data_IF_388545493005
#
_entry.id   IF_388545493005
#
_cell.length_a   1.000
_cell.length_b   1.000
_cell.length_c   1.000
_cell.angle_alpha   90.00
_cell.angle_beta   90.00
_cell.angle_gamma   90.00
#
_symmetry.space_group_name_H-M   'P 1'
#
loop_
_entity.id
_entity.type
_entity.pdbx_description
1 polymer ?
#
# COMPACT_ATOMS: atom_id res chain seq x y z
N UNK A 1 -19.27 -10.90 16.56
CA UNK A 1 -19.38 -12.42 15.86
C UNK A 1 -17.12 -12.59 16.37
N UNK A 2 -17.08 -13.43 17.34
CA UNK A 2 -15.44 -13.68 17.23
C UNK A 2 -15.29 -15.09 16.18
N UNK A 3 -13.99 -14.61 15.40
CA UNK A 3 -13.51 -15.70 14.77
C UNK A 3 -11.95 -16.06 14.73
N UNK A 4 -11.23 -16.68 14.48
CA UNK A 4 -10.45 -17.04 14.66
C UNK A 4 -9.36 -17.35 13.36
N UNK A 5 -7.89 -17.33 13.15
CA UNK A 5 -7.38 -16.98 12.07
C UNK A 5 -5.79 -17.34 12.62
N UNK A 6 -5.66 -19.19 12.06
CA UNK A 6 -4.40 -19.53 12.53
C UNK A 6 -3.35 -19.06 11.12
N UNK A 7 -2.31 -18.20 11.63
CA UNK A 7 -1.15 -17.92 11.14
C UNK A 7 0.64 -18.83 11.68
N UNK A 8 0.62 -19.46 10.26
CA UNK A 8 2.04 -20.17 10.91
C UNK A 8 2.74 -20.90 9.20
N UNK A 9 3.62 -21.23 9.50
CA UNK A 9 4.58 -21.89 7.85
C UNK A 9 3.63 -23.75 7.43
N UNK A 10 3.33 -24.46 8.67
CA UNK A 10 2.86 -25.58 8.37
C UNK A 10 1.31 -25.86 7.83
N UNK A 11 1.34 -26.47 6.74
CA UNK A 11 -0.48 -27.08 6.56
C UNK A 11 -1.51 -27.23 7.97
N UNK A 12 -1.91 -26.15 8.04
CA UNK A 12 -2.23 -26.56 9.68
C UNK A 12 -4.06 -27.06 9.56
N UNK A 13 -3.41 -28.39 10.01
CA UNK A 13 -5.39 -29.29 10.25
C UNK A 13 -6.38 -27.89 10.80
N UNK A 14 -7.58 -27.72 9.62
CA UNK A 14 -8.68 -26.83 10.45
C UNK A 14 -9.76 -27.08 11.47
N UNK A 15 -8.84 -27.44 12.40
CA UNK A 15 -9.52 -27.80 13.70
C UNK A 15 -10.60 -26.53 14.12
N UNK A 16 -11.71 -26.39 14.12
CA UNK A 16 -12.17 -24.64 14.86
C UNK A 16 -11.69 -24.97 16.50
N UNK A 17 -11.81 -23.59 17.14
CA UNK A 17 -11.30 -23.65 18.58
C UNK A 17 -12.36 -24.00 19.02
N UNK A 18 -12.46 -24.31 20.32
CA UNK A 18 -13.47 -24.47 21.10
C UNK A 18 -13.18 -24.17 22.12
N UNK A 19 -13.80 -22.80 22.86
CA UNK A 19 -13.99 -22.20 24.04
C UNK A 19 -15.25 -22.12 24.80
N UNK A 20 -15.32 -22.78 26.33
CA UNK A 20 -16.68 -22.85 26.87
C UNK A 20 -17.96 -23.36 26.22
N UNK A 21 -17.43 -24.36 25.35
CA UNK A 21 -18.37 -25.34 24.59
C UNK A 21 -18.78 -24.66 23.02
N UNK A 22 -18.59 -23.39 22.90
CA UNK A 22 -19.16 -22.63 21.57
C UNK A 22 -17.51 -22.83 20.35
N UNK A 23 -18.08 -23.32 19.18
CA UNK A 23 -17.05 -23.30 18.24
C UNK A 23 -16.77 -21.84 17.53
N UNK A 24 -15.95 -21.47 17.48
CA UNK A 24 -15.33 -20.31 16.88
C UNK A 24 -14.93 -20.63 15.29
N UNK A 25 -15.56 -20.09 14.60
CA UNK A 25 -15.65 -20.22 12.88
C UNK A 25 -13.98 -20.13 13.04
N UNK A 26 -13.84 -20.66 11.77
CA UNK A 26 -11.84 -20.62 11.14
C UNK A 26 -11.99 -20.08 10.00
N UNK A 27 -11.69 -18.64 9.54
CA UNK A 27 -11.67 -17.39 9.03
C UNK A 27 -10.33 -17.83 8.14
N UNK A 28 -10.28 -17.52 6.70
CA UNK A 28 -9.11 -17.42 6.23
C UNK A 28 -8.12 -15.87 5.97
N UNK A 29 -9.41 -14.96 5.94
CA UNK A 29 -9.37 -13.64 5.86
C UNK A 29 -10.29 -13.01 6.72
N UNK A 30 -9.87 -11.96 7.27
CA UNK A 30 -10.29 -10.86 8.56
C UNK A 30 -9.78 -9.71 8.17
N UNK A 31 -11.05 -8.25 8.90
CA UNK A 31 -9.78 -7.48 8.63
C UNK A 31 -9.65 -6.70 10.28
N UNK A 32 -8.30 -6.47 10.51
CA UNK A 32 -7.79 -6.37 12.01
C UNK A 32 -7.58 -4.66 11.39
N UNK A 33 -8.10 -3.90 12.82
CA UNK A 33 -7.58 -2.78 12.81
C UNK A 33 -7.56 -1.33 11.36
N UNK A 34 -8.34 -2.01 10.05
CA UNK A 34 -8.93 -1.62 9.23
C UNK A 34 -7.85 -2.08 8.51
N UNK A 35 -7.16 -3.00 8.67
CA UNK A 35 -5.95 -3.91 7.71
C UNK A 35 -6.46 -5.23 6.99
N UNK A 36 -7.11 -6.01 5.97
CA UNK A 36 -7.12 -7.54 5.81
C UNK A 36 -5.92 -7.60 6.11
N UNK A 37 -6.12 -8.70 6.59
CA UNK A 37 -4.87 -10.23 6.78
C UNK A 37 -5.78 -11.48 6.71
N UNK A 38 -4.50 -11.92 5.79
CA UNK A 38 -5.01 -13.86 4.87
C UNK A 38 -3.93 -14.53 5.76
N UNK A 39 -4.08 -15.85 5.84
CA UNK A 39 -3.71 -16.87 6.21
C UNK A 39 -1.94 -16.88 5.10
N UNK A 40 -2.06 -16.55 4.08
CA UNK A 40 -1.10 -16.55 2.93
C UNK A 40 -0.02 -15.66 3.20
N UNK A 41 -0.63 -14.50 3.92
CA UNK A 41 0.48 -13.32 4.45
C UNK A 41 0.24 -12.62 3.02
N UNK A 42 -0.75 -12.58 1.61
CA UNK A 42 -0.28 -12.05 0.66
C UNK A 42 -0.90 -10.71 0.79
N UNK A 43 -0.06 -9.50 0.51
CA UNK A 43 -0.75 -7.81 0.42
C UNK A 43 -1.69 -7.71 -0.25
N UNK A 44 -1.22 -8.35 -1.76
CA UNK A 44 -2.30 -8.17 -3.03
C UNK A 44 -3.54 -8.04 -2.50
N UNK A 45 -4.15 -9.14 -2.11
CA UNK A 45 -6.10 -8.96 -1.57
C UNK A 45 -6.16 -7.42 -1.16
N UNK A 46 -5.13 -7.08 0.45
CA UNK A 46 -5.48 -5.63 0.93
C UNK A 46 -4.87 -4.31 -0.07
N UNK A 47 -4.22 -4.71 -1.11
CA UNK A 47 -3.75 -3.24 -1.67
C UNK A 47 -5.21 -3.13 -2.56
N UNK A 48 -5.30 -4.11 -3.53
CA UNK A 48 -7.09 -4.02 -4.01
C UNK A 48 -8.32 -3.93 -3.29
N UNK A 49 -7.91 -4.16 -2.19
CA UNK A 49 -9.55 -3.43 -1.51
C UNK A 49 -9.00 -2.32 -1.28
N UNK A 50 -7.79 -1.73 -0.99
CA UNK A 50 -7.12 0.08 -1.14
C UNK A 50 -7.92 0.71 -2.37
N UNK A 51 -7.38 -0.02 -3.26
CA UNK A 51 -7.59 0.14 -4.75
C UNK A 51 -9.10 0.79 -4.72
N UNK A 52 -9.76 -0.50 -4.83
CA UNK A 52 -11.48 -0.67 -4.35
C UNK A 52 -11.72 0.98 -3.69
N UNK A 53 -11.48 1.05 -2.07
CA UNK A 53 -12.10 1.70 -1.06
C UNK A 53 -11.90 3.67 -1.76
N UNK A 54 -10.68 3.78 -2.50
CA UNK A 54 -9.69 4.51 -2.78
C UNK A 54 -11.17 5.18 -4.45
N UNK A 55 -10.88 4.37 -4.82
CA UNK A 55 -11.86 4.14 -6.20
C UNK A 55 -13.30 4.78 -5.86
N UNK A 56 -13.67 4.62 -4.93
CA UNK A 56 -15.52 4.81 -3.94
C UNK A 56 -15.26 5.99 -3.89
N UNK A 57 -14.09 6.26 -2.80
CA UNK A 57 -13.50 7.83 -2.26
C UNK A 57 -13.57 8.85 -3.60
N UNK A 58 -12.76 8.83 -4.88
CA UNK A 58 -12.66 9.40 -5.90
C UNK A 58 -14.07 9.55 -6.39
N UNK A 59 -15.04 8.77 -6.80
CA UNK A 59 -16.33 8.84 -7.19
C UNK A 59 -17.31 9.63 -6.66
N UNK A 60 -17.59 9.62 -4.91
CA UNK A 60 -18.02 10.28 -4.67
C UNK A 60 -17.35 12.14 -4.86
N UNK A 61 -15.92 12.32 -5.10
CA UNK A 61 -15.92 13.64 -5.61
C UNK A 61 -15.93 14.32 -6.90
N UNK A 62 -16.17 13.04 -7.83
CA UNK A 62 -16.43 13.32 -9.51
C UNK A 62 -16.42 14.47 -9.89
N UNK A 63 -17.46 15.33 -9.14
CA UNK A 63 -18.29 16.57 -9.61
C UNK A 63 -16.58 17.40 -9.15
N UNK A 64 -16.22 17.58 -8.17
CA UNK A 64 -15.08 18.44 -8.46
C UNK A 64 -13.91 18.14 -9.04
N UNK A 65 -13.49 16.88 -9.42
CA UNK A 65 -12.41 16.57 -10.41
C UNK A 65 -12.89 17.04 -11.70
N UNK A 66 -14.21 16.74 -11.95
CA UNK A 66 -14.71 17.27 -13.41
C UNK A 66 -14.89 18.67 -13.67
N UNK A 67 -15.29 19.22 -12.33
CA UNK A 67 -15.65 21.04 -12.77
C UNK A 67 -14.55 21.70 -13.66
N UNK A 68 -14.50 22.50 -14.32
CA UNK A 68 -13.94 23.21 -15.05
C UNK A 68 -13.35 24.55 -14.13
N UNK A 69 -13.97 24.94 -13.20
CA UNK A 69 -14.07 25.96 -11.79
C UNK A 69 -12.53 25.80 -11.23
N UNK A 70 -12.98 24.48 -11.08
CA UNK A 70 -11.34 24.49 -10.25
C UNK A 70 -10.15 24.43 -10.57
N UNK A 71 -9.57 25.06 -9.89
CA UNK A 71 -7.76 24.96 -10.51
C UNK A 71 -6.91 23.44 -10.67
N UNK A 72 -6.17 23.30 -11.75
CA UNK A 72 -5.36 22.04 -11.30
C UNK A 72 -4.85 21.41 -10.19
N UNK A 73 -3.54 22.49 -9.37
CA UNK A 73 -3.47 22.59 -8.66
C UNK A 73 -4.25 22.32 -7.02
N UNK A 74 -6.08 22.66 -7.06
CA UNK A 74 -6.59 22.45 -6.06
C UNK A 74 -6.90 21.00 -5.91
N UNK A 75 -7.63 20.77 -7.51
CA UNK A 75 -7.45 19.11 -7.36
C UNK A 75 -6.18 18.17 -6.95
N UNK A 76 -5.34 18.27 -7.33
CA UNK A 76 -3.77 17.66 -6.93
C UNK A 76 -3.67 17.87 -5.10
N UNK A 77 -3.91 19.06 -5.08
CA UNK A 77 -4.31 18.92 -3.61
C UNK A 77 -5.12 18.21 -2.75
N UNK A 78 -6.12 18.24 -3.42
CA UNK A 78 -7.89 17.04 -3.20
C UNK A 78 -6.94 15.91 -2.94
N UNK A 79 -6.26 15.41 -4.42
CA UNK A 79 -5.89 14.12 -4.54
C UNK A 79 -5.05 13.51 -3.08
N UNK A 80 -4.31 14.49 -3.10
CA UNK A 80 -2.93 14.33 -2.05
C UNK A 80 -3.61 14.32 -0.77
N UNK A 81 -4.65 14.89 0.07
CA UNK A 81 -4.84 15.18 1.08
C UNK A 81 -5.88 13.91 1.54
N UNK A 82 -7.05 13.74 0.06
CA UNK A 82 -8.09 13.00 0.81
C UNK A 82 -7.87 11.38 0.08
N UNK A 83 -7.74 11.03 -1.26
CA UNK A 83 -7.69 10.12 -1.80
C UNK A 83 -6.29 9.45 -1.82
N UNK A 84 -5.21 10.27 -1.90
CA UNK A 84 -4.13 9.28 -1.36
C UNK A 84 -4.17 8.47 0.20
N UNK A 85 -3.95 9.24 0.92
CA UNK A 85 -4.27 8.43 2.37
C UNK A 85 -5.29 7.41 2.55
N UNK A 86 -6.33 7.44 2.16
CA UNK A 86 -7.55 6.51 1.87
C UNK A 86 -6.53 5.37 0.90
N UNK A 87 -6.26 5.22 0.01
CA UNK A 87 -5.08 4.06 -0.23
C UNK A 87 -3.97 3.70 0.20
N UNK A 88 -2.98 4.66 0.76
CA UNK A 88 -2.01 4.42 1.34
C UNK A 88 -2.05 3.95 2.86
N UNK A 89 -3.34 3.95 3.55
CA UNK A 89 -3.07 3.84 4.85
C UNK A 89 -2.67 2.10 4.85
N UNK A 90 -2.03 1.90 6.16
CA UNK A 90 -0.90 0.62 6.45
C UNK A 90 0.37 0.59 5.48
N UNK A 91 0.59 1.34 3.86
CA UNK A 91 0.98 0.85 3.06
C UNK A 91 2.55 0.39 3.47
N UNK A 92 3.03 0.80 4.65
CA UNK A 92 4.32 0.67 5.81
C UNK A 92 4.32 -0.95 6.02
N UNK A 93 3.01 -1.35 5.87
CA UNK A 93 3.46 -3.21 6.28
C UNK A 93 3.25 -3.63 5.15
N UNK A 94 3.31 -3.06 3.92
CA UNK A 94 2.89 -4.22 2.55
C UNK A 94 4.15 -4.45 2.14
N UNK A 95 4.29 -5.59 1.81
CA UNK A 95 5.36 -6.47 0.73
C UNK A 95 5.03 -6.31 -0.85
N UNK A 96 5.78 -5.17 -1.64
CA UNK A 96 5.12 -4.20 -2.33
C UNK A 96 6.35 -5.64 -3.28
N UNK A 97 5.32 -6.25 -4.33
CA UNK A 97 6.04 -7.30 -5.80
C UNK A 97 5.91 -6.26 -6.43
N UNK A 98 6.47 -6.53 -7.77
CA UNK A 98 6.30 -5.71 -9.08
C UNK A 98 5.20 -5.55 -9.82
N UNK A 99 4.16 -6.17 -9.56
CA UNK A 99 2.82 -6.36 -10.16
C UNK A 99 1.94 -5.10 -8.87
N UNK A 100 2.26 -5.33 -7.73
CA UNK A 100 1.37 -4.57 -6.25
C UNK A 100 2.00 -3.36 -7.22
N UNK A 101 3.53 -2.78 -7.18
CA UNK A 101 3.83 -1.42 -7.71
C UNK A 101 3.17 -0.87 -9.01
N UNK A 102 2.77 -1.70 -10.15
CA UNK A 102 2.50 -1.43 -11.39
C UNK A 102 0.77 -1.00 -10.94
N UNK A 103 0.28 -1.94 -10.31
CA UNK A 103 -1.24 -1.43 -10.12
C UNK A 103 -1.49 -0.19 -9.52
N UNK A 104 -0.60 0.16 -7.87
CA UNK A 104 -0.78 1.31 -7.16
C UNK A 104 -0.69 2.52 -8.63
N UNK A 105 0.83 2.67 -9.19
CA UNK A 105 0.86 3.54 -10.27
C UNK A 105 -0.07 3.70 -11.20
N UNK A 106 -1.00 2.58 -12.05
CA UNK A 106 -2.15 2.30 -12.72
C UNK A 106 -2.92 3.47 -12.20
N UNK A 107 -3.65 3.31 -10.84
CA UNK A 107 -4.21 4.03 -10.15
C UNK A 107 -4.19 5.24 -10.25
N UNK A 108 -2.79 5.26 -9.90
CA UNK A 108 -2.59 6.95 -9.90
C UNK A 108 -2.85 7.31 -11.10
N UNK A 109 -1.95 7.18 -11.91
CA UNK A 109 -1.79 7.47 -13.37
C UNK A 109 -3.36 7.69 -14.09
N UNK A 110 -4.27 7.20 -13.58
CA UNK A 110 -5.58 6.60 -13.88
C UNK A 110 -5.79 8.59 -13.14
N UNK A 111 -5.78 8.18 -11.78
CA UNK A 111 -6.37 10.23 -11.47
C UNK A 111 -5.53 11.24 -11.76
N UNK A 112 -4.72 11.23 -11.95
CA UNK A 112 -3.73 12.42 -12.55
C UNK A 112 -4.06 12.41 -13.98
N UNK A 113 -4.22 11.39 -14.54
CA UNK A 113 -4.57 12.09 -16.28
C UNK A 113 -6.04 12.69 -16.21
N UNK A 114 -6.63 12.54 -15.18
CA UNK A 114 -8.01 13.19 -14.89
C UNK A 114 -8.16 14.56 -14.53
N UNK A 115 -6.68 15.12 -13.53
CA UNK A 115 -6.75 15.71 -13.20
C UNK A 115 -6.17 17.07 -14.70
N UNK A 116 -5.01 16.85 -15.14
CA UNK A 116 -4.33 17.29 -15.99
C UNK A 116 -5.26 17.05 -17.52
N UNK A 117 -5.86 16.27 -17.29
CA UNK A 117 -6.76 16.06 -18.75
C UNK A 117 -5.51 15.82 -20.13
N UNK A 118 -6.39 15.67 -21.35
CA UNK A 118 -5.63 15.47 -22.54
C UNK A 118 -4.87 16.73 -22.66
N UNK A 119 -3.77 16.66 -23.45
CA UNK A 119 -2.80 18.08 -24.67
C UNK A 119 -3.32 17.79 -25.42
N UNK A 120 -3.31 19.58 -26.33
CA UNK A 120 -4.09 19.95 -27.74
C UNK A 120 -2.46 20.21 -28.12
N UNK A 121 -2.39 19.60 -29.02
CA UNK A 121 -1.35 19.56 -30.10
C UNK A 121 -1.66 20.40 -31.36
N UNK A 122 -1.79 21.32 -32.12
CA UNK A 122 -2.06 21.20 -33.34
C UNK A 122 -3.33 21.76 -33.67
N UNK A 123 -4.32 21.39 -32.43
CA UNK A 123 -5.93 21.35 -32.89
C UNK A 123 -5.81 19.76 -32.41
N UNK A 124 -4.97 19.14 -32.28
CA UNK A 124 -5.51 17.57 -31.78
C UNK A 124 -4.99 16.89 -30.59
N UNK A 125 -6.12 16.79 -29.80
CA UNK A 125 -6.39 16.26 -28.71
C UNK A 125 -5.51 14.89 -28.60
N UNK A 126 -4.81 14.59 -27.77
CA UNK A 126 -4.11 13.33 -27.64
C UNK A 126 -3.99 13.55 -25.83
N UNK A 127 -4.01 11.88 -25.83
CA UNK A 127 -3.42 11.56 -24.46
C UNK A 127 -1.86 11.63 -23.69
N UNK A 128 -1.91 12.10 -22.44
CA UNK A 128 -0.91 12.35 -22.27
C UNK A 128 0.25 10.85 -22.26
N UNK A 129 1.26 11.39 -22.41
CA UNK A 129 2.26 9.88 -22.13
C UNK A 129 2.54 10.04 -20.26
N UNK A 130 2.97 9.01 -19.75
CA UNK A 130 3.89 8.56 -18.71
C UNK A 130 4.86 9.81 -18.11
N UNK A 131 5.68 10.08 -19.09
CA UNK A 131 6.68 10.71 -18.82
C UNK A 131 6.15 12.05 -18.16
N UNK A 132 5.46 12.57 -19.63
CA UNK A 132 4.87 13.67 -19.60
C UNK A 132 3.85 14.11 -18.18
N UNK A 133 2.88 13.42 -17.52
CA UNK A 133 2.48 13.46 -16.40
C UNK A 133 3.18 13.68 -15.10
N UNK A 134 4.18 12.68 -14.66
CA UNK A 134 5.31 12.91 -13.93
C UNK A 134 6.20 14.24 -13.85
N UNK A 135 6.49 14.47 -15.03
CA UNK A 135 6.66 15.75 -15.20
C UNK A 135 6.04 16.97 -14.77
N UNK A 136 4.81 16.90 -15.09
CA UNK A 136 4.15 17.98 -14.84
C UNK A 136 3.21 17.77 -13.20
N UNK A 137 3.50 16.57 -12.45
CA UNK A 137 3.14 16.41 -11.50
C UNK A 137 3.96 16.67 -10.22
N UNK A 138 5.19 16.75 -10.34
CA UNK A 138 6.06 17.21 -9.70
C UNK A 138 6.40 16.90 -7.96
N UNK A 139 6.05 15.82 -8.17
CA UNK A 139 5.74 15.28 -6.64
C UNK A 139 5.62 13.79 -7.15
N UNK A 140 6.48 12.92 -5.67
CA UNK A 140 6.93 11.40 -5.47
C UNK A 140 5.71 10.57 -6.16
N UNK A 141 5.61 10.03 -6.91
CA UNK A 141 4.73 9.04 -7.72
C UNK A 141 4.47 8.53 -6.14
N UNK A 142 3.31 7.40 -6.25
CA UNK A 142 2.51 6.79 -5.00
C UNK A 142 3.53 5.66 -4.56
N UNK A 143 4.59 5.14 -5.47
CA UNK A 143 5.01 3.62 -4.92
C UNK A 143 5.94 4.57 -4.38
N UNK A 144 7.17 5.64 -4.75
CA UNK A 144 8.23 6.28 -3.74
C UNK A 144 7.27 6.99 -2.52
N UNK A 145 6.31 7.15 -2.67
CA UNK A 145 5.73 8.20 -1.92
C UNK A 145 5.67 6.79 -0.60
N UNK A 146 5.10 5.70 -0.91
CA UNK A 146 4.73 4.05 0.06
C UNK A 146 5.95 3.92 0.75
N UNK A 147 7.42 4.01 -0.27
CA UNK A 147 8.53 3.32 0.32
C UNK A 147 9.26 4.71 1.07
N UNK A 148 9.05 5.89 0.95
CA UNK A 148 9.21 6.91 1.65
C UNK A 148 9.13 6.65 3.13
N UNK A 149 7.70 6.62 3.34
CA UNK A 149 6.95 6.32 4.52
C UNK A 149 7.82 4.54 5.31
N UNK A 150 8.25 3.76 4.43
CA UNK A 150 8.76 2.90 4.97
C UNK A 150 9.82 2.67 5.74
N UNK A 151 10.36 3.85 4.90
CA UNK A 151 11.64 4.34 5.49
C UNK A 151 11.58 5.01 6.43
N UNK A 152 10.36 6.00 6.80
CA UNK A 152 10.16 6.68 7.66
C UNK A 152 10.40 5.92 9.46
N UNK A 153 9.26 5.16 8.28
CA UNK A 153 9.19 4.09 9.59
C UNK A 153 10.05 3.21 10.23
N UNK A 154 11.01 2.43 9.73
CA UNK A 154 12.15 2.57 9.59
C UNK A 154 12.92 3.32 10.95
N UNK A 155 13.33 4.11 10.33
CA UNK A 155 13.75 5.62 11.40
C UNK A 155 13.51 5.73 12.42
N UNK A 156 12.15 5.84 12.86
CA UNK A 156 11.89 5.81 14.05
C UNK A 156 11.17 4.90 15.16
N UNK A 157 12.10 3.54 14.45
CA UNK A 157 12.08 2.18 15.02
C UNK A 157 13.39 2.27 15.23
N UNK A 158 14.41 2.52 14.83
CA UNK A 158 15.99 2.95 15.08
C UNK A 158 16.33 4.10 16.39
N UNK A 159 15.14 4.64 16.52
CA UNK A 159 15.13 5.79 17.51
C UNK A 159 14.60 5.49 18.77
N UNK A 160 13.33 4.34 18.73
CA UNK A 160 13.28 3.74 19.93
C UNK A 160 14.17 2.89 20.90
N UNK A 161 13.71 3.00 22.28
CA UNK A 161 14.70 2.00 23.11
C UNK A 161 14.97 0.81 22.90
N UNK A 162 16.75 0.37 23.10
CA UNK A 162 16.78 -1.24 22.41
C UNK A 162 16.28 -2.15 23.24
N UNK A 163 15.13 -1.84 24.59
CA UNK A 163 14.36 -2.29 25.05
C UNK A 163 13.06 -2.67 24.27
N UNK A 164 12.64 -1.53 23.40
CA UNK A 164 11.60 -2.08 22.87
C UNK A 164 11.21 -3.06 22.32
N UNK A 165 10.19 -3.86 22.06
CA UNK A 165 9.97 -5.02 21.22
C UNK A 165 9.97 -4.70 19.85
N UNK A 166 9.74 -3.69 19.07
CA UNK A 166 9.70 -2.95 18.00
C UNK A 166 11.12 -3.04 17.17
N UNK A 167 12.42 -2.44 18.50
CA UNK A 167 13.56 -2.19 17.85
C UNK A 167 14.04 -3.83 17.73
N UNK A 168 14.39 -4.70 19.27
CA UNK A 168 14.74 -6.20 19.05
C UNK A 168 14.41 -6.41 18.06
N UNK A 169 13.13 -7.08 17.41
CA UNK A 169 12.74 -7.69 16.13
C UNK A 169 13.47 -6.99 15.06
N UNK A 170 13.15 -5.86 14.70
CA UNK A 170 14.55 -5.48 13.72
C UNK A 170 15.74 -5.51 13.74
N UNK A 171 16.75 -5.62 14.98
CA UNK A 171 17.90 -5.59 14.77
C UNK A 171 18.14 -7.37 14.67
N UNK A 172 17.60 -8.05 15.35
CA UNK A 172 17.71 -9.84 14.93
C UNK A 172 17.70 -9.88 13.30
N UNK A 173 16.68 -9.38 12.40
CA UNK A 173 16.06 -9.41 11.01
C UNK A 173 17.60 -9.13 10.27
N UNK A 174 18.41 -8.49 11.00
CA UNK A 174 19.49 -7.67 10.59
C UNK A 174 21.00 -8.44 10.47
N UNK A 175 20.46 -9.08 11.65
CA UNK A 175 22.18 -10.15 11.97
C UNK A 175 21.48 -11.01 11.52
N UNK A 176 20.63 -11.89 11.44
CA UNK A 176 20.39 -13.35 10.49
C UNK A 176 20.63 -12.95 9.01
N UNK A 177 20.75 -11.53 8.82
CA UNK A 177 20.86 -11.10 7.66
C UNK A 177 23.16 -11.10 6.57
N UNK A 178 23.62 -10.58 8.05
CA UNK A 178 24.87 -10.89 8.07
C UNK A 178 25.48 -12.35 7.98
N UNK A 179 24.60 -13.10 8.82
CA UNK A 179 25.97 -14.60 8.85
C UNK A 179 24.90 -15.05 7.81
N UNK A 180 24.39 -14.72 6.72
CA UNK A 180 24.33 -15.72 4.70
C UNK A 180 25.10 -14.76 4.03
N UNK A 181 26.18 -14.06 4.22
CA UNK A 181 26.65 -13.59 3.15
C UNK A 181 28.24 -14.08 3.05
N UNK A 182 28.58 -14.79 3.50
CA UNK A 182 30.28 -15.51 4.21
C UNK A 182 29.71 -16.91 3.80
N UNK A 183 30.28 -18.17 2.83
CA UNK A 183 31.83 -17.92 2.69
C UNK A 183 31.46 -18.47 1.08
N UNK A 184 32.42 -17.74 0.15
CA UNK A 184 33.25 -18.31 -1.00
C UNK A 184 34.19 -17.48 -1.36
N UNK A 185 35.20 -17.20 -0.78
CA UNK A 185 37.11 -17.27 -0.93
C UNK A 185 37.67 -17.62 -0.53
N UNK A 186 37.94 -19.13 -1.29
CA UNK A 186 39.74 -19.45 -1.32
C UNK A 186 39.36 -20.81 -1.89
N UNK A 187 40.18 -21.11 -3.13
CA UNK A 187 40.76 -22.18 -3.42
C UNK A 187 40.47 -22.41 -5.30
#
# INVERSE_FOLDING_TARGET
>A
MTSTMKIGPQPQIRRPLIIENDAIEAVNEFVYLGTLVNTENDTTSEINRRICTANRCYFGLNLLFKSTVISRNTKVKLYKTIIRPVLTYGSETWTLTKSNENMLGCFERKRLRRIYRAVNENGVCRRRYNFELYRIYHEPDIVKHIKIGRLTWVGHVMRMEQTDPARKRSLIDLLVKEEEEDPEQDS
#
